data_IF_132176886324
#
_entry.id   IF_132176886324
#
_cell.length_a   1.000
_cell.length_b   1.000
_cell.length_c   1.000
_cell.angle_alpha   90.00
_cell.angle_beta   90.00
_cell.angle_gamma   90.00
#
_symmetry.space_group_name_H-M   'P 1'
#
loop_
_entity.id
_entity.type
_entity.pdbx_description
1 polymer ?
#
# COMPACT_ATOMS: atom_id res chain seq x y z
N UNK A 1 15.00 -11.75 11.10
CA UNK A 1 13.99 -11.32 11.74
C UNK A 1 13.08 -10.72 10.54
N UNK A 2 11.89 -10.74 11.26
CA UNK A 2 10.42 -10.94 10.98
C UNK A 2 10.61 -9.30 9.87
N UNK A 3 9.85 -9.20 9.09
CA UNK A 3 9.20 -8.56 7.75
C UNK A 3 8.34 -7.60 8.43
N UNK A 4 7.41 -8.43 9.03
CA UNK A 4 6.64 -7.43 9.94
C UNK A 4 7.18 -6.20 11.05
N UNK A 5 7.98 -6.48 11.62
CA UNK A 5 8.50 -6.29 12.44
C UNK A 5 9.55 -4.82 12.60
N UNK A 6 10.46 -5.73 10.96
CA UNK A 6 11.34 -4.63 10.65
C UNK A 6 10.65 -2.93 10.05
N UNK A 7 9.50 -3.53 9.26
CA UNK A 7 7.93 -2.11 9.33
C UNK A 7 8.00 -1.39 10.16
N UNK A 8 7.59 -1.95 10.97
CA UNK A 8 7.10 -1.15 12.21
C UNK A 8 7.87 -0.80 13.03
N UNK A 9 9.30 -0.90 13.04
CA UNK A 9 10.23 -0.15 13.42
C UNK A 9 11.09 0.92 12.84
N UNK A 10 10.81 0.69 11.36
CA UNK A 10 10.88 2.03 10.51
C UNK A 10 9.88 2.54 10.42
N UNK A 11 8.85 2.45 10.85
CA UNK A 11 7.83 3.71 10.67
C UNK A 11 7.49 4.52 12.31
N UNK A 12 8.02 3.43 13.20
CA UNK A 12 8.22 4.25 14.34
C UNK A 12 9.47 4.99 14.47
N UNK A 13 10.36 5.06 14.02
CA UNK A 13 11.80 5.87 13.32
C UNK A 13 11.26 6.97 12.64
N UNK A 14 10.69 6.84 11.32
CA UNK A 14 10.06 7.99 10.84
C UNK A 14 8.58 9.21 11.32
N UNK A 15 8.38 8.46 12.37
CA UNK A 15 7.37 9.28 13.06
C UNK A 15 7.93 9.61 14.27
N UNK A 16 8.53 8.69 14.77
CA UNK A 16 9.46 9.67 15.69
C UNK A 16 10.45 10.56 15.39
N UNK A 17 10.96 10.82 14.29
CA UNK A 17 11.89 11.57 13.42
C UNK A 17 10.55 12.98 13.35
N UNK A 18 9.46 12.76 13.33
CA UNK A 18 8.76 14.08 13.23
C UNK A 18 8.16 14.77 13.62
N UNK A 19 8.22 13.88 15.28
CA UNK A 19 7.73 13.77 16.43
C UNK A 19 8.58 14.74 17.47
N UNK A 20 10.07 15.02 16.95
CA UNK A 20 11.35 15.26 17.57
C UNK A 20 11.56 16.49 17.66
N UNK A 21 12.68 17.03 18.25
CA UNK A 21 12.83 18.49 18.81
C UNK A 21 11.62 19.36 19.11
N UNK A 22 11.41 20.54 18.31
CA UNK A 22 10.56 21.59 18.90
C UNK A 22 9.13 21.21 18.51
N UNK A 23 9.06 20.31 17.71
CA UNK A 23 7.43 19.74 16.75
C UNK A 23 6.10 19.67 18.57
N UNK A 24 5.06 20.60 17.80
CA UNK A 24 3.77 20.75 18.54
C UNK A 24 3.44 19.40 19.17
N UNK A 25 3.33 19.48 20.32
CA UNK A 25 3.30 18.08 21.31
C UNK A 25 1.98 17.56 20.63
N UNK A 26 0.72 18.03 20.74
CA UNK A 26 -0.84 17.90 19.85
C UNK A 26 -0.66 17.17 18.36
N UNK A 27 0.00 17.82 17.66
CA UNK A 27 0.78 17.44 16.22
C UNK A 27 1.37 15.78 16.48
N UNK A 28 2.82 15.99 17.04
CA UNK A 28 3.18 14.96 17.69
C UNK A 28 2.19 13.38 17.55
N UNK A 29 1.14 13.94 18.31
CA UNK A 29 0.74 12.74 18.61
C UNK A 29 -0.58 12.54 17.81
N UNK A 30 -1.41 13.51 16.88
CA UNK A 30 -2.48 13.04 15.97
C UNK A 30 -1.32 12.15 14.87
N UNK A 31 0.22 12.26 14.32
CA UNK A 31 0.84 12.03 13.62
C UNK A 31 0.71 10.33 14.53
N UNK A 32 1.27 10.13 15.60
CA UNK A 32 1.55 8.75 15.91
C UNK A 32 -0.06 8.14 15.97
N UNK A 33 -1.06 8.42 16.13
CA UNK A 33 -2.61 8.09 16.25
C UNK A 33 -2.59 7.91 15.04
N UNK A 34 -2.48 8.67 13.67
CA UNK A 34 -3.01 7.74 12.84
C UNK A 34 -1.90 6.71 12.07
N UNK A 35 -1.01 6.48 12.52
CA UNK A 35 -0.08 5.82 12.22
C UNK A 35 0.18 4.45 13.23
N UNK A 36 -0.61 4.42 14.14
CA UNK A 36 -0.62 3.45 15.25
C UNK A 36 -1.91 3.21 16.21
N UNK A 37 -2.56 2.03 16.05
CA UNK A 37 -1.43 0.54 15.71
C UNK A 37 -2.30 0.67 14.43
N UNK A 38 -1.24 -0.17 13.38
CA UNK A 38 -1.77 -0.14 11.69
C UNK A 38 -2.76 -1.27 11.76
N UNK A 39 -3.26 -1.00 10.69
CA UNK A 39 -3.78 -1.82 9.84
C UNK A 39 -3.03 -3.43 9.36
N UNK A 40 -3.40 -4.15 8.52
CA UNK A 40 -2.94 -5.52 7.91
C UNK A 40 -2.06 -4.65 7.60
N UNK A 41 -1.42 -3.72 7.20
CA UNK A 41 -0.18 -3.24 6.59
C UNK A 41 0.21 -3.67 4.88
N UNK A 42 -0.82 -3.82 4.29
CA UNK A 42 -1.23 -4.61 2.90
C UNK A 42 0.25 -4.40 1.83
N UNK A 43 -0.17 -3.02 1.63
CA UNK A 43 0.48 -2.04 0.65
C UNK A 43 1.90 -2.32 1.34
N UNK A 44 2.76 -1.69 2.65
CA UNK A 44 4.28 -2.08 2.25
C UNK A 44 4.51 -3.60 2.60
N UNK A 45 3.80 -4.21 2.99
CA UNK A 45 4.23 -5.82 3.03
C UNK A 45 4.33 -6.20 1.12
N UNK A 46 3.22 -5.97 -0.01
CA UNK A 46 2.86 -5.83 -1.36
C UNK A 46 5.02 -5.17 -2.24
N UNK A 47 5.10 -3.99 -1.51
CA UNK A 47 6.64 -3.15 -1.87
C UNK A 47 7.73 -4.48 -1.56
N UNK A 48 7.18 -4.98 0.13
CA UNK A 48 8.62 -5.84 0.11
C UNK A 48 8.83 -7.09 -0.36
N UNK A 49 7.75 -7.64 -0.53
CA UNK A 49 7.12 -8.83 -1.46
C UNK A 49 7.58 -8.74 -3.18
N UNK A 50 7.14 -7.66 -3.87
CA UNK A 50 7.89 -7.41 -5.11
C UNK A 50 9.38 -7.43 -4.88
N UNK A 51 10.11 -6.46 -3.82
CA UNK A 51 11.38 -6.25 -4.01
C UNK A 51 12.53 -7.80 -3.41
N UNK A 52 11.38 -8.60 -2.61
CA UNK A 52 11.98 -10.05 -2.81
C UNK A 52 12.16 -11.00 -3.78
N UNK A 53 10.80 -10.58 -4.41
CA UNK A 53 11.30 -11.47 -6.07
C UNK A 53 11.85 -11.15 -6.68
N UNK A 54 12.30 -9.65 -6.84
CA UNK A 54 13.47 -9.26 -7.69
C UNK A 54 14.99 -9.64 -7.49
N UNK A 55 14.77 -9.95 -6.12
CA UNK A 55 16.55 -9.92 -5.56
C UNK A 55 16.58 -11.41 -5.41
N UNK A 56 16.39 -12.42 -5.58
CA UNK A 56 16.49 -13.95 -5.22
C UNK A 56 17.45 -14.69 -6.02
N UNK A 57 18.21 -13.69 -7.17
CA UNK A 57 19.50 -14.79 -8.14
C UNK A 57 20.72 -14.10 -8.09
N UNK A 58 21.19 -12.71 -7.46
CA UNK A 58 22.00 -11.88 -7.46
C UNK A 58 23.00 -12.92 -6.75
N UNK A 59 22.37 -13.54 -5.34
CA UNK A 59 23.40 -14.48 -4.44
C UNK A 59 23.55 -15.95 -5.15
N UNK A 60 22.66 -16.14 -6.10
CA UNK A 60 23.17 -17.73 -6.26
C UNK A 60 24.38 -18.06 -7.65
N UNK A 61 24.12 -16.72 -8.41
CA UNK A 61 25.17 -16.80 -9.90
C UNK A 61 27.17 -16.39 -9.25
N UNK A 62 26.98 -16.01 -7.89
CA UNK A 62 28.29 -15.76 -7.35
C UNK A 62 28.69 -16.53 -6.58
N UNK A 63 28.15 -17.67 -6.28
CA UNK A 63 28.86 -18.82 -5.99
C UNK A 63 29.65 -20.33 -6.55
N UNK A 64 29.15 -19.79 -8.34
CA UNK A 64 29.48 -20.80 -9.04
C UNK A 64 31.01 -20.55 -9.79
N UNK A 65 31.54 -19.54 -9.22
CA UNK A 65 32.87 -19.24 -9.98
C UNK A 65 34.41 -19.39 -8.91
N UNK A 66 34.06 -20.20 -8.34
CA UNK A 66 35.12 -20.25 -7.37
C UNK A 66 36.61 -20.31 -7.61
N UNK A 67 37.34 -19.48 -9.16
CA UNK A 67 38.70 -19.50 -9.45
C UNK A 67 39.33 -18.01 -9.62
N UNK A 68 38.68 -17.13 -8.80
CA UNK A 68 40.00 -15.96 -8.57
C UNK A 68 39.74 -15.07 -7.52
N UNK A 69 40.33 -15.60 -6.76
CA UNK A 69 40.46 -15.48 -5.13
C UNK A 69 40.52 -13.94 -4.48
N UNK A 70 41.04 -13.36 -4.97
CA UNK A 70 40.88 -11.86 -5.08
C UNK A 70 40.05 -10.84 -5.41
N UNK A 71 39.55 -11.00 -6.88
CA UNK A 71 38.78 -9.96 -7.27
C UNK A 71 37.95 -10.09 -6.88
N UNK A 72 37.47 -11.88 -6.88
CA UNK A 72 36.37 -12.30 -5.72
C UNK A 72 35.59 -12.11 -4.95
N UNK A 73 36.48 -11.81 -3.59
CA UNK A 73 36.23 -11.00 -2.64
C UNK A 73 35.61 -9.55 -2.75
N UNK A 74 36.45 -8.63 -3.61
CA UNK A 74 35.83 -7.40 -3.77
C UNK A 74 34.25 -7.01 -4.49
N UNK A 75 34.35 -7.71 -5.60
CA UNK A 75 33.21 -8.18 -6.49
C UNK A 75 31.85 -8.54 -5.13
N UNK A 76 32.24 -9.39 -4.25
CA UNK A 76 31.13 -9.97 -3.28
C UNK A 76 30.84 -9.11 -2.50
N UNK A 77 32.40 -8.67 -1.50
CA UNK A 77 31.53 -7.05 -0.98
C UNK A 77 30.47 -6.48 -1.38
N UNK A 78 31.06 -5.62 -2.53
CA UNK A 78 30.41 -5.07 -3.36
C UNK A 78 29.04 -4.96 -3.47
N UNK A 79 28.87 -6.58 -4.00
CA UNK A 79 27.25 -7.27 -4.09
C UNK A 79 26.19 -7.12 -2.73
N UNK A 80 27.39 -7.83 -1.49
CA UNK A 80 26.47 -7.38 -0.52
C UNK A 80 25.97 -6.21 -0.04
N UNK A 81 26.89 -5.12 -0.26
CA UNK A 81 26.48 -3.55 -0.31
C UNK A 81 25.51 -3.34 -0.75
N UNK A 82 25.50 -3.44 -2.22
CA UNK A 82 24.20 -3.32 -3.29
C UNK A 82 23.33 -3.99 -2.49
N UNK A 83 23.40 -5.31 -2.05
CA UNK A 83 21.84 -5.99 -1.74
C UNK A 83 21.31 -5.45 -0.85
N UNK A 84 22.63 -4.97 0.32
CA UNK A 84 22.02 -4.25 2.03
C UNK A 84 21.40 -2.69 1.61
N UNK A 85 21.92 -2.01 0.47
CA UNK A 85 21.38 -0.51 0.04
C UNK A 85 20.11 -0.83 -0.53
N UNK A 86 19.47 -2.02 -1.44
CA UNK A 86 18.17 -2.01 -2.27
C UNK A 86 17.21 -2.64 -0.96
N UNK A 87 18.04 -3.55 0.05
CA UNK A 87 16.84 -3.96 1.16
C UNK A 87 16.51 -2.64 2.05
N UNK A 88 17.49 -2.02 2.28
CA UNK A 88 17.55 -0.30 3.05
C UNK A 88 16.29 0.25 2.10
N UNK A 89 16.60 0.56 0.83
CA UNK A 89 15.68 1.19 -0.11
C UNK A 89 14.11 0.94 -0.28
N UNK A 90 13.73 -0.27 -0.49
CA UNK A 90 12.50 -1.27 0.04
C UNK A 90 11.73 -1.03 0.69
N UNK A 91 12.36 -0.50 2.41
CA UNK A 91 11.81 -0.71 3.43
C UNK A 91 11.65 0.54 3.58
N UNK A 92 12.46 1.99 3.30
CA UNK A 92 12.14 3.04 3.31
C UNK A 92 10.89 3.37 2.85
N UNK A 93 11.03 2.92 0.99
CA UNK A 93 9.97 3.31 0.32
C UNK A 93 8.22 2.52 0.93
N UNK A 94 8.67 1.42 1.71
CA UNK A 94 7.49 0.45 2.21
C UNK A 94 6.55 1.48 3.10
N UNK A 95 7.56 2.25 3.89
CA UNK A 95 7.46 3.01 5.07
C UNK A 95 6.90 4.26 4.59
N UNK A 96 6.93 4.87 3.37
CA UNK A 96 6.95 6.02 2.51
C UNK A 96 5.06 6.16 2.14
N UNK A 97 5.46 4.58 1.34
CA UNK A 97 3.61 4.47 0.68
C UNK A 97 2.72 4.22 2.05
N UNK A 98 2.99 3.30 3.54
CA UNK A 98 1.98 3.50 4.34
C UNK A 98 2.12 4.82 4.57
N UNK A 99 3.26 5.87 5.02
CA UNK A 99 2.79 7.00 5.63
C UNK A 99 1.61 7.62 4.29
N UNK A 100 1.99 8.20 4.03
CA UNK A 100 1.23 8.51 2.77
C UNK A 100 -0.63 8.06 2.64
N UNK A 101 -0.47 6.85 2.73
CA UNK A 101 -1.74 5.51 3.23
C UNK A 101 -2.13 6.07 4.28
N UNK A 102 -2.04 6.43 5.44
CA UNK A 102 -2.24 6.61 6.51
C UNK A 102 -2.84 8.96 6.47
N UNK A 103 -2.29 9.50 5.87
CA UNK A 103 -2.13 10.53 5.54
C UNK A 103 -3.49 10.88 4.56
N UNK A 104 -3.86 9.96 3.61
CA UNK A 104 -5.40 9.55 2.60
C UNK A 104 -6.13 9.08 3.63
N UNK A 105 -6.14 8.59 4.89
CA UNK A 105 -7.23 8.06 5.78
C UNK A 105 -7.17 9.09 6.47
N UNK A 106 -6.77 9.67 6.75
CA UNK A 106 -6.79 11.21 7.96
C UNK A 106 -7.62 12.12 6.94
N UNK A 107 -7.25 12.32 5.99
CA UNK A 107 -8.09 13.32 5.05
C UNK A 107 -9.81 13.16 4.73
N UNK A 108 -9.84 11.50 4.56
CA UNK A 108 -10.78 10.98 4.01
C UNK A 108 -11.88 11.05 4.95
N UNK A 109 -11.44 10.80 6.26
CA UNK A 109 -12.27 10.82 7.67
C UNK A 109 -12.74 11.88 7.97
N UNK A 110 -12.39 13.59 7.44
CA UNK A 110 -12.55 14.80 7.66
C UNK A 110 -14.20 14.60 7.48
N UNK A 111 -14.92 15.71 8.24
CA UNK A 111 -16.73 16.26 8.04
C UNK A 111 -16.57 16.98 6.59
N UNK A 112 -15.59 17.26 5.81
CA UNK A 112 -15.92 17.59 4.02
C UNK A 112 -15.41 16.32 3.21
N UNK A 113 -15.60 15.11 3.63
CA UNK A 113 -15.40 14.04 3.26
C UNK A 113 -16.52 13.07 3.62
N UNK A 114 -15.68 11.77 4.40
CA UNK A 114 -16.27 10.86 4.63
C UNK A 114 -17.72 11.33 6.33
N UNK A 115 -16.61 12.19 6.97
CA UNK A 115 -17.25 12.43 8.35
C UNK A 115 -17.18 11.09 9.48
N UNK A 116 -16.14 10.48 9.20
CA UNK A 116 -15.53 9.12 9.85
C UNK A 116 -15.64 9.22 11.02
N UNK A 117 -16.17 8.96 12.19
CA UNK A 117 -16.36 9.08 13.34
C UNK A 117 -15.17 7.95 14.58
N UNK A 118 -14.93 6.76 13.43
CA UNK A 118 -13.61 5.60 13.90
C UNK A 118 -12.99 5.04 12.67
N UNK A 119 -11.88 5.25 13.13
CA UNK A 119 -10.99 4.49 11.94
C UNK A 119 -9.85 3.31 12.82
N UNK A 120 -10.06 2.24 12.34
CA UNK A 120 -9.65 0.91 12.66
C UNK A 120 -9.91 0.70 14.34
N UNK A 121 -11.01 0.94 14.61
CA UNK A 121 -11.05 0.55 15.81
C UNK A 121 -11.38 1.65 16.94
N UNK A 122 -10.90 2.66 16.57
CA UNK A 122 -10.62 3.94 17.61
C UNK A 122 -11.09 5.16 16.74
N UNK A 123 -11.19 6.22 17.79
CA UNK A 123 -11.41 7.72 17.11
C UNK A 123 -10.58 8.11 16.06
N UNK A 124 -11.46 8.89 14.89
CA UNK A 124 -10.91 9.18 13.81
C UNK A 124 -9.77 10.67 14.42
N UNK A 125 -8.63 11.01 13.26
CA UNK A 125 -7.93 11.98 13.81
C UNK A 125 -8.52 13.23 14.09
N UNK A 126 -10.04 13.47 13.52
CA UNK A 126 -10.79 14.62 13.50
C UNK A 126 -11.53 14.63 14.60
N UNK A 127 -11.89 13.47 15.00
CA UNK A 127 -12.45 13.03 16.46
C UNK A 127 -11.79 13.58 17.68
N UNK A 128 -10.41 12.93 17.41
CA UNK A 128 -10.03 13.16 18.80
C UNK A 128 -8.86 14.15 18.93
N UNK A 129 -8.67 14.91 17.74
CA UNK A 129 -7.64 16.04 18.14
C UNK A 129 -8.14 17.51 17.25
N UNK A 130 -9.56 17.27 16.91
CA UNK A 130 -9.99 18.44 16.29
C UNK A 130 -9.52 18.44 14.38
N UNK A 131 -10.29 18.84 13.84
CA UNK A 131 -10.48 18.98 12.50
C UNK A 131 -8.81 19.53 12.04
N UNK A 132 -8.30 21.05 12.86
CA UNK A 132 -7.32 21.65 12.44
C UNK A 132 -5.89 20.65 12.50
N UNK A 133 -6.16 20.06 13.69
CA UNK A 133 -4.62 19.40 13.47
C UNK A 133 -4.66 17.74 12.81
N UNK A 134 -5.86 17.54 12.39
CA UNK A 134 -6.37 16.35 11.40
C UNK A 134 -5.92 16.78 10.00
N UNK A 135 -6.11 17.86 9.38
CA UNK A 135 -5.62 18.40 8.11
C UNK A 135 -4.02 18.36 8.31
N UNK A 136 -3.68 19.14 9.25
CA UNK A 136 -2.04 19.22 8.97
C UNK A 136 -1.47 18.18 10.01
N UNK A 137 -1.77 17.24 10.30
CA UNK A 137 -1.57 15.39 10.44
C UNK A 137 -1.17 15.28 9.07
N UNK A 138 -2.47 14.99 8.35
CA UNK A 138 -2.14 14.30 7.19
C UNK A 138 -1.44 15.07 6.24
N UNK A 139 -1.12 16.18 5.86
CA UNK A 139 -0.19 16.93 5.28
C UNK A 139 1.30 16.51 5.96
N UNK A 140 1.93 16.94 7.10
CA UNK A 140 2.84 16.70 7.76
C UNK A 140 3.37 15.07 7.52
N UNK A 141 2.16 13.71 7.31
CA UNK A 141 2.84 12.23 6.96
C UNK A 141 3.07 12.65 5.14
N UNK A 142 2.37 13.68 4.01
CA UNK A 142 2.47 13.54 2.95
C UNK A 142 3.88 13.97 2.79
N UNK A 143 4.20 15.25 3.54
CA UNK A 143 5.85 15.53 3.76
C UNK A 143 6.79 14.63 4.39
N UNK A 144 6.43 14.10 4.61
CA UNK A 144 6.87 12.55 6.31
C UNK A 144 7.72 11.77 4.77
N UNK A 145 6.74 11.42 3.91
CA UNK A 145 6.88 10.24 3.22
C UNK A 145 7.69 10.36 2.09
N UNK A 146 7.93 11.76 1.77
CA UNK A 146 9.22 12.35 0.92
C UNK A 146 9.75 12.49 1.34
N UNK A 147 10.68 13.17 3.14
CA UNK A 147 11.62 13.06 3.60
C UNK A 147 12.37 12.08 3.84
N UNK A 148 11.32 11.13 4.37
CA UNK A 148 11.75 10.00 4.41
C UNK A 148 12.88 8.81 3.53
N UNK A 149 12.63 9.17 2.42
CA UNK A 149 13.12 9.03 1.07
C UNK A 149 14.08 9.37 1.20
N UNK A 150 14.41 10.43 1.06
CA UNK A 150 15.47 11.82 0.63
C UNK A 150 16.48 11.35 2.17
N UNK A 151 15.90 11.29 3.40
CA UNK A 151 16.87 10.69 3.95
C UNK A 151 17.70 9.64 4.22
N UNK A 152 16.89 8.46 3.65
CA UNK A 152 17.54 6.98 4.02
C UNK A 152 17.51 6.70 2.68
N UNK A 153 17.39 6.99 1.60
CA UNK A 153 18.03 6.12 0.09
C UNK A 153 18.76 7.23 -0.89
N UNK A 154 19.31 6.45 -1.43
CA UNK A 154 20.15 7.23 -2.75
C UNK A 154 19.17 7.28 -4.07
N UNK A 155 18.20 6.34 -4.12
CA UNK A 155 17.30 6.01 -5.61
C UNK A 155 15.90 7.23 -5.13
N UNK A 156 16.70 8.35 -4.13
CA UNK A 156 15.22 8.80 -3.81
C UNK A 156 14.56 9.51 -5.08
N UNK A 157 15.19 10.00 -6.44
CA UNK A 157 14.98 10.58 -7.45
C UNK A 157 13.49 9.95 -8.42
N UNK A 158 14.22 8.53 -8.18
CA UNK A 158 12.68 7.68 -8.67
C UNK A 158 11.73 6.98 -7.96
N UNK A 159 12.22 7.25 -6.76
CA UNK A 159 11.10 6.77 -5.98
C UNK A 159 10.25 7.27 -5.76
N UNK A 160 10.90 8.73 -5.34
CA UNK A 160 9.58 10.14 -4.74
C UNK A 160 8.72 10.37 -5.85
N UNK A 161 9.53 9.93 -7.81
CA UNK A 161 8.55 10.03 -8.45
C UNK A 161 7.44 9.42 -9.08
N UNK A 162 7.72 7.83 -8.42
CA UNK A 162 6.72 7.15 -8.47
C UNK A 162 5.65 7.46 -7.35
N UNK A 163 5.48 7.85 -6.10
CA UNK A 163 4.99 8.43 -5.20
C UNK A 163 4.17 9.27 -5.78
N UNK A 164 4.82 10.58 -5.75
CA UNK A 164 4.62 11.87 -6.45
C UNK A 164 3.17 11.69 -7.76
N UNK A 165 3.35 10.42 -8.36
CA UNK A 165 2.71 10.38 -9.84
C UNK A 165 1.56 9.43 -8.99
N UNK A 166 1.63 8.19 -8.13
CA UNK A 166 0.58 7.84 -7.73
C UNK A 166 -0.18 8.19 -6.41
N UNK A 167 0.16 9.58 -6.00
CA UNK A 167 -0.38 10.05 -4.91
C UNK A 167 -1.41 11.30 -5.15
N UNK A 168 -0.51 12.11 -6.17
CA UNK A 168 -0.52 13.68 -6.72
C UNK A 168 -2.02 13.29 -7.65
N UNK A 169 -1.90 14.41 -8.34
CA UNK A 169 -2.66 14.38 -9.74
C UNK A 169 -1.57 13.99 -11.03
N UNK A 170 -1.97 13.56 -11.95
CA UNK A 170 -3.41 13.41 -12.81
C UNK A 170 -4.32 11.89 -12.37
N UNK A 171 -3.38 10.92 -11.84
CA UNK A 171 -3.92 9.55 -11.47
C UNK A 171 -3.84 9.13 -10.22
N UNK A 172 -3.63 10.16 -9.51
CA UNK A 172 -3.36 8.85 -8.02
C UNK A 172 -4.29 9.49 -7.21
N UNK A 173 -4.27 9.45 -5.77
CA UNK A 173 -4.88 8.95 -5.29
C UNK A 173 -6.17 10.37 -4.73
N UNK A 174 -5.33 12.18 -4.69
CA UNK A 174 -5.79 13.31 -4.88
C UNK A 174 -6.75 13.08 -6.31
N UNK A 175 -6.10 12.58 -7.31
CA UNK A 175 -7.48 12.92 -8.55
C UNK A 175 -8.67 12.13 -7.87
N UNK A 176 -8.09 10.46 -7.90
CA UNK A 176 -9.13 9.77 -7.43
C UNK A 176 -10.15 10.45 -6.31
N UNK A 177 -9.42 11.20 -4.89
CA UNK A 177 -10.65 11.99 -4.38
C UNK A 177 -11.69 12.65 -5.05
N UNK A 178 -10.49 13.61 -5.64
CA UNK A 178 -11.49 14.72 -6.39
C UNK A 178 -12.72 14.17 -7.45
N UNK A 179 -12.35 12.85 -7.86
CA UNK A 179 -13.73 12.31 -8.55
C UNK A 179 -15.00 11.98 -8.28
N UNK A 180 -15.22 12.05 -6.55
CA UNK A 180 -16.04 12.48 -6.23
C UNK A 180 -16.89 13.81 -6.06
N UNK A 181 -16.20 14.67 -6.64
CA UNK A 181 -16.89 15.70 -6.55
C UNK A 181 -17.28 16.33 -7.71
N UNK A 182 -16.43 15.58 -8.78
CA UNK A 182 -17.30 15.50 -10.07
C UNK A 182 -18.93 15.33 -10.20
N UNK A 183 -19.43 16.20 -11.27
CA UNK A 183 -20.92 15.83 -11.15
C UNK A 183 -20.87 14.45 -12.19
N UNK A 184 -19.93 14.12 -12.64
CA UNK A 184 -20.26 12.32 -13.57
C UNK A 184 -19.00 11.99 -13.35
N UNK A 185 -19.20 10.96 -12.90
CA UNK A 185 -18.12 9.93 -12.03
C UNK A 185 -17.58 9.52 -13.03
N UNK A 186 -16.30 8.97 -13.79
CA UNK A 186 -16.05 7.93 -14.56
C UNK A 186 -15.57 6.45 -13.68
N UNK A 187 -16.35 5.71 -13.29
CA UNK A 187 -15.83 5.08 -12.15
C UNK A 187 -14.71 4.03 -12.27
N UNK A 188 -14.19 4.27 -13.38
CA UNK A 188 -12.95 2.96 -13.82
C UNK A 188 -11.68 4.03 -13.40
N UNK A 189 -11.88 5.23 -13.79
CA UNK A 189 -10.82 6.22 -13.52
C UNK A 189 -10.78 6.64 -12.47
N UNK A 190 -12.23 6.73 -11.19
CA UNK A 190 -12.25 6.80 -10.34
C UNK A 190 -11.53 5.58 -8.88
N UNK A 191 -11.97 4.32 -9.91
CA UNK A 191 -11.39 3.46 -8.89
C UNK A 191 -9.93 3.28 -8.98
N UNK A 192 -9.36 3.41 -10.38
CA UNK A 192 -7.95 3.07 -10.63
C UNK A 192 -7.01 4.28 -9.70
N UNK A 193 -7.57 5.34 -9.73
CA UNK A 193 -7.30 6.28 -9.26
C UNK A 193 -7.15 6.16 -7.30
N UNK A 194 -7.76 6.15 -6.91
CA UNK A 194 -8.42 6.29 -5.40
C UNK A 194 -8.03 5.07 -4.87
N UNK A 195 -8.13 3.86 -5.67
CA UNK A 195 -7.45 2.89 -4.64
C UNK A 195 -6.15 2.10 -5.55
N UNK A 196 -6.36 1.95 -6.45
CA UNK A 196 -5.78 1.04 -7.81
C UNK A 196 -3.99 1.55 -7.59
N UNK A 197 -4.06 3.36 -7.89
CA UNK A 197 -2.89 4.08 -8.30
C UNK A 197 -1.75 3.28 -6.92
N UNK A 198 -2.36 3.32 -5.56
CA UNK A 198 -0.90 3.52 -4.95
C UNK A 198 -0.34 1.93 -4.57
N UNK A 199 -1.58 0.95 -4.80
CA UNK A 199 -0.94 -0.50 -5.32
C UNK A 199 -0.15 -0.35 -6.25
N UNK A 200 -0.36 0.12 -7.22
CA UNK A 200 1.06 0.53 -8.78
C UNK A 200 2.55 0.77 -8.13
N UNK A 201 2.01 1.67 -7.27
CA UNK A 201 3.10 2.60 -6.24
C UNK A 201 3.81 1.45 -5.47
N UNK A 202 3.34 0.76 -4.93
CA UNK A 202 3.82 -0.88 -4.11
C UNK A 202 4.77 -1.65 -5.21
N UNK A 203 3.89 -2.07 -6.19
CA UNK A 203 4.65 -2.90 -7.01
C UNK A 203 5.99 -2.43 -8.17
N UNK A 204 5.69 -1.07 -8.70
CA UNK A 204 6.81 -0.36 -9.00
C UNK A 204 8.03 -0.09 -8.35
N UNK A 205 7.68 0.52 -6.98
CA UNK A 205 8.20 0.90 -5.91
C UNK A 205 9.72 -0.10 -5.70
N UNK A 206 8.59 -1.22 -5.49
CA UNK A 206 9.41 -2.36 -4.85
C UNK A 206 10.48 -3.00 -6.00
N UNK A 207 9.92 -3.21 -6.81
CA UNK A 207 11.05 -3.56 -8.18
C UNK A 207 11.95 -2.16 -8.42
N UNK A 208 11.70 -1.34 -8.31
CA UNK A 208 12.53 -0.03 -8.59
C UNK A 208 13.89 -0.15 -7.58
N UNK A 209 13.41 -0.33 -6.57
CA UNK A 209 14.45 -1.31 -5.13
C UNK A 209 15.49 -1.49 -5.43
N UNK A 210 14.91 -2.70 -6.14
CA UNK A 210 16.16 -3.51 -6.80
C UNK A 210 15.97 -3.12 -7.98
N UNK A 211 16.49 -2.40 -9.00
CA UNK A 211 17.43 -1.52 -10.30
C UNK A 211 16.26 -2.19 -11.59
N UNK A 212 15.11 -2.79 -11.11
CA UNK A 212 14.31 -3.38 -12.14
C UNK A 212 13.23 -1.95 -13.15
N UNK A 213 13.18 -2.11 -14.30
CA UNK A 213 12.19 -0.79 -14.73
C UNK A 213 11.04 -1.03 -13.74
N UNK A 214 10.87 0.16 -13.37
CA UNK A 214 9.22 0.66 -12.87
C UNK A 214 7.75 -0.06 -13.24
N UNK A 215 7.95 0.67 -14.34
CA UNK A 215 6.42 0.57 -15.17
C UNK A 215 6.02 -0.81 -15.67
N UNK A 216 6.71 -1.53 -16.33
CA UNK A 216 6.69 -2.89 -16.12
C UNK A 216 6.17 -3.31 -15.37
N UNK A 217 5.89 -3.12 -13.95
CA UNK A 217 5.24 -3.69 -12.55
C UNK A 217 4.01 -2.91 -12.53
N UNK A 218 3.92 -1.79 -12.87
CA UNK A 218 2.34 -1.23 -13.13
C UNK A 218 0.84 -1.71 -12.64
N UNK A 219 0.82 -2.72 -14.16
CA UNK A 219 -0.11 -3.55 -14.64
C UNK A 219 -0.31 -4.74 -13.22
N UNK A 220 0.84 -5.10 -12.53
CA UNK A 220 0.44 -5.94 -11.83
C UNK A 220 0.03 -5.12 -9.98
N UNK A 221 -0.06 -3.98 -10.09
CA UNK A 221 -0.65 -3.24 -9.07
C UNK A 221 -2.08 -2.81 -9.03
N UNK A 222 -2.29 -2.26 -10.15
CA UNK A 222 -3.42 -1.96 -10.45
C UNK A 222 -4.40 -3.48 -10.35
N UNK A 223 -4.41 -4.28 -11.10
CA UNK A 223 -5.16 -5.55 -11.16
C UNK A 223 -4.80 -6.60 -9.30
N UNK A 224 -3.94 -5.95 -8.84
CA UNK A 224 -3.90 -6.12 -7.14
C UNK A 224 -4.42 -5.32 -6.51
N UNK A 225 -4.90 -4.23 -6.99
CA UNK A 225 -5.73 -3.02 -5.99
C UNK A 225 -7.21 -3.05 -6.71
N UNK A 226 -7.35 -3.51 -7.88
CA UNK A 226 -9.12 -3.89 -8.33
C UNK A 226 -9.71 -4.99 -7.78
N UNK A 227 -8.90 -6.22 -7.63
CA UNK A 227 -9.23 -7.25 -6.25
C UNK A 227 -9.15 -6.87 -4.99
N UNK A 228 -8.36 -6.20 -4.63
CA UNK A 228 -8.59 -5.80 -3.03
C UNK A 228 -10.22 -4.88 -2.88
N UNK A 229 -10.32 -4.07 -4.64
CA UNK A 229 -11.56 -3.40 -3.98
C UNK A 229 -12.72 -4.18 -4.01
N UNK A 230 -12.87 -4.73 -4.85
CA UNK A 230 -14.42 -6.09 -5.08
C UNK A 230 -13.92 -6.79 -3.90
N UNK A 231 -12.62 -7.33 -3.38
CA UNK A 231 -12.67 -7.81 -2.07
C UNK A 231 -13.28 -7.19 -0.68
N UNK A 232 -13.03 -5.84 -1.00
CA UNK A 232 -13.61 -4.72 0.12
C UNK A 232 -15.58 -4.62 0.16
N UNK A 233 -15.83 -4.60 -0.98
CA UNK A 233 -17.09 -4.47 -1.50
C UNK A 233 -18.03 -5.80 -1.01
N UNK A 234 -16.75 -7.19 -1.15
CA UNK A 234 -17.76 -8.50 -0.84
C UNK A 234 -17.91 -8.57 0.96
N UNK A 235 -16.73 -8.08 1.32
CA UNK A 235 -16.62 -7.94 3.01
C UNK A 235 -17.69 -7.01 3.22
N UNK A 236 -18.14 -5.80 3.04
CA UNK A 236 -19.35 -4.85 3.14
C UNK A 236 -20.43 -5.28 3.26
N UNK A 237 -20.96 -6.11 2.02
CA UNK A 237 -22.13 -6.57 1.97
C UNK A 237 -22.34 -7.76 3.36
N UNK A 238 -21.51 -8.76 3.17
CA UNK A 238 -21.14 -9.94 4.08
C UNK A 238 -20.92 -9.43 5.40
N UNK A 239 -20.18 -9.00 5.96
CA UNK A 239 -19.70 -8.48 7.36
C UNK A 239 -21.14 -7.68 7.96
N UNK A 240 -20.39 -8.01 9.68
CA UNK A 240 -20.79 -7.13 10.24
C UNK A 240 -19.96 -5.78 10.98
N UNK A 241 -20.25 -4.76 11.13
CA UNK A 241 -19.79 -3.48 12.12
C UNK A 241 -18.67 -3.80 12.69
N UNK A 242 -19.21 -4.91 13.28
CA UNK A 242 -18.43 -5.17 14.89
C UNK A 242 -17.08 -5.80 14.56
N UNK A 243 -16.88 -6.42 12.79
CA UNK A 243 -15.94 -7.21 12.84
C UNK A 243 -14.97 -6.95 11.91
N UNK A 244 -15.28 -5.70 11.12
CA UNK A 244 -14.74 -5.10 9.99
C UNK A 244 -14.05 -3.45 10.73
N UNK A 245 -14.52 -2.79 12.25
CA UNK A 245 -13.87 -1.69 12.37
C UNK A 245 -14.46 -0.83 12.09
N UNK A 246 -15.01 -0.29 10.97
CA UNK A 246 -16.08 0.65 10.06
C UNK A 246 -17.97 -0.10 10.31
N UNK A 247 -18.44 1.65 10.10
CA UNK A 247 -19.87 1.03 9.42
C UNK A 247 -20.15 0.34 8.44
N UNK A 248 -20.82 -0.64 8.05
CA UNK A 248 -21.06 -1.26 6.94
C UNK A 248 -22.27 -0.51 6.60
N UNK A 249 -22.39 -0.85 5.07
CA UNK A 249 -23.36 -0.38 4.40
C UNK A 249 -23.08 1.18 4.04
N UNK A 250 -22.15 1.78 4.19
CA UNK A 250 -21.41 3.17 4.02
C UNK A 250 -21.49 3.58 2.48
N UNK A 251 -21.43 2.35 1.52
CA UNK A 251 -21.36 2.68 0.07
C UNK A 251 -22.81 2.86 -0.41
N UNK A 252 -23.34 2.15 -0.18
CA UNK A 252 -24.76 2.15 -0.32
C UNK A 252 -25.16 3.82 0.31
N UNK A 253 -25.04 4.26 1.42
CA UNK A 253 -25.01 5.34 1.79
C UNK A 253 -24.82 6.94 0.95
N UNK A 254 -23.59 6.28 0.78
CA UNK A 254 -22.99 7.92 -0.14
C UNK A 254 -22.95 7.43 -1.67
N UNK A 255 -24.14 6.57 -1.92
CA UNK A 255 -24.37 5.92 -3.96
C UNK A 255 -22.97 5.71 -4.46
N UNK A 256 -22.17 5.07 -3.70
CA UNK A 256 -20.51 4.55 -4.14
C UNK A 256 -20.82 3.32 -5.30
N UNK A 257 -20.31 3.41 -6.36
CA UNK A 257 -20.65 1.90 -7.29
C UNK A 257 -19.55 1.09 -6.42
N UNK A 258 -20.55 -0.59 -6.50
CA UNK A 258 -20.02 -1.23 -5.66
C UNK A 258 -19.94 -2.31 -6.44
N UNK A 259 -19.33 -3.34 -7.13
CA UNK A 259 -19.41 -4.32 -7.78
C UNK A 259 -20.58 -5.56 -6.90
N UNK A 260 -20.66 -5.71 -6.10
CA UNK A 260 -21.90 -6.30 -5.71
C UNK A 260 -23.14 -5.97 -6.23
N UNK A 261 -23.09 -4.65 -5.96
CA UNK A 261 -24.27 -4.31 -6.38
C UNK A 261 -24.56 -4.08 -8.19
N UNK A 262 -23.85 -4.46 -8.69
CA UNK A 262 -23.65 -4.27 -9.83
C UNK A 262 -23.73 -5.78 -10.78
N UNK A 263 -22.78 -6.49 -10.05
CA UNK A 263 -22.90 -8.11 -10.51
C UNK A 263 -23.28 -9.27 -9.67
N UNK A 264 -23.97 -8.44 -8.51
CA UNK A 264 -24.31 -10.13 -7.47
C UNK A 264 -23.33 -10.33 -6.65
N UNK A 265 -23.30 -11.27 -5.57
CA UNK A 265 -22.88 -11.68 -4.64
C UNK A 265 -21.53 -12.43 -5.71
N UNK A 266 -22.12 -13.96 -6.46
CA UNK A 266 -21.48 -14.63 -7.23
C UNK A 266 -20.85 -14.04 -8.50
N UNK A 267 -21.04 -12.76 -9.05
CA UNK A 267 -20.87 -12.37 -9.96
C UNK A 267 -19.40 -11.63 -9.67
N UNK A 268 -19.56 -11.09 -8.35
CA UNK A 268 -18.34 -9.98 -7.79
C UNK A 268 -16.96 -11.41 -7.70
N UNK A 269 -17.46 -12.25 -6.64
CA UNK A 269 -16.50 -13.49 -6.63
C UNK A 269 -16.08 -14.01 -7.71
N UNK A 270 -16.58 -14.43 -9.30
CA UNK A 270 -15.90 -14.37 -10.38
C UNK A 270 -14.98 -13.49 -10.98
N UNK A 271 -15.62 -12.41 -10.91
CA UNK A 271 -14.87 -11.37 -11.14
C UNK A 271 -13.39 -11.03 -10.60
N UNK A 272 -13.38 -11.11 -9.21
CA UNK A 272 -12.59 -11.39 -8.07
C UNK A 272 -11.12 -12.73 -8.73
N UNK A 273 -11.61 -13.90 -8.67
CA UNK A 273 -10.75 -14.62 -9.67
C UNK A 273 -10.16 -14.52 -10.65
N UNK A 274 -11.22 -13.54 -11.93
CA UNK A 274 -10.46 -13.42 -12.98
C UNK A 274 -9.30 -12.81 -12.20
N UNK A 275 -9.54 -11.51 -11.85
CA UNK A 275 -8.11 -10.13 -11.52
C UNK A 275 -7.41 -10.92 -10.63
N UNK A 276 -7.50 -12.06 -9.43
CA UNK A 276 -6.38 -12.93 -9.56
C UNK A 276 -5.58 -13.25 -10.45
N UNK A 277 -6.02 -13.70 -11.65
CA UNK A 277 -5.12 -14.93 -12.53
C UNK A 277 -4.64 -13.28 -13.71
N UNK A 278 -5.39 -12.61 -13.70
CA UNK A 278 -5.19 -11.29 -14.55
C UNK A 278 -3.93 -10.65 -13.85
N UNK A 279 -3.34 -10.83 -12.32
CA UNK A 279 -1.98 -10.24 -11.56
C UNK A 279 -1.33 -11.56 -11.87
N UNK A 280 -1.64 -12.32 -11.41
CA UNK A 280 -0.40 -13.89 -11.94
C UNK A 280 -0.04 -13.77 -13.18
N UNK A 281 -0.65 -13.23 -14.12
CA UNK A 281 -0.28 -13.10 -15.77
C UNK A 281 1.02 -11.79 -15.52
N UNK A 282 0.10 -10.60 -14.62
CA UNK A 282 0.88 -9.38 -15.16
C UNK A 282 2.14 -9.20 -14.56
N UNK A 283 2.90 -10.60 -13.39
CA UNK A 283 3.96 -10.31 -12.90
C UNK A 283 5.09 -10.54 -14.22
N UNK A 284 5.56 -9.59 -13.97
CA UNK A 284 6.76 -9.45 -14.78
C UNK A 284 8.21 -10.57 -14.89
N UNK A 285 9.01 -11.00 -15.87
CA UNK A 285 9.82 -11.69 -15.62
C UNK A 285 11.22 -11.39 -14.06
N UNK A 286 11.49 -12.37 -13.38
CA UNK A 286 11.62 -12.00 -12.02
C UNK A 286 12.27 -13.31 -11.22
N UNK A 287 13.19 -13.40 -10.69
CA UNK A 287 13.52 -14.87 -10.29
C UNK A 287 12.47 -15.61 -8.90
N UNK A 288 11.87 -14.63 -9.08
CA UNK A 288 10.56 -14.86 -7.77
C UNK A 288 9.40 -15.11 -7.98
N UNK A 289 9.13 -14.80 -9.36
CA UNK A 289 8.15 -14.62 -9.94
C UNK A 289 7.59 -15.81 -9.52
N UNK A 290 7.27 -17.23 -9.36
CA UNK A 290 6.58 -18.08 -8.90
C UNK A 290 6.12 -17.75 -7.55
N UNK A 291 6.81 -18.06 -6.74
CA UNK A 291 6.98 -17.23 -4.83
C UNK A 291 5.82 -16.08 -4.50
N UNK A 292 6.57 -14.76 -5.85
CA UNK A 292 5.52 -13.68 -5.47
C UNK A 292 4.13 -14.27 -5.83
N UNK A 293 3.71 -15.11 -7.01
CA UNK A 293 2.53 -15.09 -7.55
C UNK A 293 1.79 -15.68 -6.17
N UNK A 294 2.36 -16.86 -5.14
CA UNK A 294 1.04 -17.48 -4.49
C UNK A 294 1.19 -16.87 -3.26
N UNK A 295 2.22 -16.01 -2.93
CA UNK A 295 1.98 -14.85 -1.65
C UNK A 295 0.91 -13.56 -2.25
N UNK A 296 1.06 -13.19 -3.16
CA UNK A 296 -0.21 -12.35 -3.72
C UNK A 296 -1.22 -13.37 -3.36
N UNK A 297 -1.55 -14.46 -3.99
CA UNK A 297 -2.78 -14.99 -3.87
C UNK A 297 -3.67 -15.84 -2.72
N UNK A 298 -2.47 -15.91 -1.83
CA UNK A 298 -2.88 -16.37 -0.44
C UNK A 298 -3.48 -15.22 0.11
N UNK A 299 -2.28 -14.46 0.40
CA UNK A 299 -2.93 -12.45 0.81
C UNK A 299 -4.41 -12.45 0.21
N UNK A 300 -4.63 -12.16 -1.15
CA UNK A 300 -5.81 -11.74 -1.33
C UNK A 300 -7.22 -13.15 -1.32
N UNK A 301 -7.31 -14.09 -1.22
CA UNK A 301 -8.01 -15.13 -0.97
C UNK A 301 -8.40 -14.78 0.97
N UNK A 302 -7.24 -14.75 1.26
CA UNK A 302 -7.40 -14.77 2.56
C UNK A 302 -8.45 -13.44 3.29
N UNK A 303 -8.56 -12.08 2.19
CA UNK A 303 -9.10 -11.09 2.36
C UNK A 303 -11.35 -11.90 2.06
N UNK A 304 -11.62 -12.80 1.18
CA UNK A 304 -12.36 -12.95 1.14
C UNK A 304 -13.32 -14.35 1.90
N UNK A 305 -11.82 -15.01 2.50
CA UNK A 305 -12.12 -16.48 3.45
C UNK A 305 -13.17 -16.26 3.87
N UNK A 306 -14.24 -17.38 4.16
CA UNK A 306 -15.39 -17.36 4.82
C UNK A 306 -16.61 -17.27 4.68
N UNK A 307 -16.92 -15.80 3.75
CA UNK A 307 -18.02 -15.25 2.97
C UNK A 307 -18.57 -15.95 2.45
N UNK A 308 -18.05 -16.92 1.48
CA UNK A 308 -19.11 -17.91 0.51
C UNK A 308 -20.14 -18.70 1.71
N UNK A 309 -19.33 -19.12 2.79
CA UNK A 309 -20.36 -19.94 3.89
C UNK A 309 -21.51 -19.29 4.61
N UNK A 310 -21.68 -17.98 4.44
CA UNK A 310 -22.68 -17.10 4.93
C UNK A 310 -23.78 -16.70 4.37
N UNK A 311 -23.90 -16.93 2.91
CA UNK A 311 -24.60 -16.44 1.41
C UNK A 311 -25.61 -17.59 1.24
N UNK A 312 -25.08 -19.01 1.80
CA UNK A 312 -25.65 -20.56 1.57
C UNK A 312 -26.87 -20.42 3.01
N UNK A 313 -26.70 -19.72 3.77
CA UNK A 313 -26.95 -19.83 5.48
C UNK A 313 -28.48 -18.32 5.56
N UNK A 314 -28.66 -17.70 4.90
CA UNK A 314 -29.60 -16.71 5.11
C UNK A 314 -30.96 -16.93 3.88
#
# INVERSE_FOLDING_TARGET
MDIGLRLEQELEQAVGHAASGDSPPLLARALRHAVFPGGARIRPRLVLAVSNACASKKATAATQNATAATQNATAASQNATAASQNASAAITFASSVELLHCASLVHDDLPCFDNSELRRGKPSVHVAFGERIAVLAGDALIVLGFEWLALRTERVAQLSGILARCVGGPSGICAGQAWECEPTIDIVRYQRAKTGALFAACTMGGAASQGYEPFAWQKLGFAIGEAFQVADDLRDVAGSAEKLGKPVHQDEANHAPNFVSELGFDGAMGHFEELLEAARNAIPDCPGREALAQQIEGVSRSLVTGLQARTAAA
#
